data_IF_642950959710
#
_entry.id   IF_642950959710
#
_cell.length_a   1.000
_cell.length_b   1.000
_cell.length_c   1.000
_cell.angle_alpha   90.00
_cell.angle_beta   90.00
_cell.angle_gamma   90.00
#
_symmetry.space_group_name_H-M   'P 1'
#
loop_
_entity.id
_entity.type
_entity.pdbx_description
1 polymer ?
#
# COMPACT_ATOMS: atom_id res chain seq x y z
N UNK A 1 -31.00 -8.64 -20.84
CA UNK A 1 -30.27 -8.32 -21.87
C UNK A 1 -28.73 -8.66 -21.51
N UNK A 2 -28.49 -10.26 -21.27
CA UNK A 2 -27.41 -10.55 -21.03
C UNK A 2 -26.14 -10.09 -21.36
N UNK A 3 -25.15 -9.63 -21.20
CA UNK A 3 -24.03 -8.98 -21.81
C UNK A 3 -23.21 -10.31 -22.30
N UNK A 4 -22.67 -10.74 -23.32
CA UNK A 4 -21.84 -11.95 -23.50
C UNK A 4 -20.44 -11.29 -22.78
N UNK A 5 -19.84 -13.13 -22.24
CA UNK A 5 -19.13 -12.96 -20.86
C UNK A 5 -17.67 -12.62 -22.06
N UNK A 6 -17.45 -11.40 -21.79
CA UNK A 6 -15.44 -10.11 -22.26
C UNK A 6 -14.88 -11.47 -21.89
N UNK A 7 -14.21 -11.72 -23.56
CA UNK A 7 -12.96 -12.73 -23.28
C UNK A 7 -11.54 -12.23 -21.92
N UNK A 8 -10.63 -12.61 -21.79
CA UNK A 8 -9.53 -11.93 -20.51
C UNK A 8 -8.79 -11.13 -21.81
N UNK A 9 -8.69 -11.40 -22.86
CA UNK A 9 -7.94 -10.21 -23.73
C UNK A 9 -9.11 -9.51 -24.25
N UNK A 10 -10.29 -9.82 -24.53
CA UNK A 10 -11.17 -8.20 -24.73
C UNK A 10 -11.16 -7.25 -23.52
N UNK A 11 -11.11 -7.88 -21.99
CA UNK A 11 -10.80 -7.14 -21.23
C UNK A 11 -9.45 -6.83 -21.18
N UNK A 12 -9.09 -7.37 -21.22
CA UNK A 12 -7.14 -6.19 -21.04
C UNK A 12 -6.82 -5.23 -21.97
N UNK A 13 -7.50 -5.23 -23.34
CA UNK A 13 -7.97 -4.41 -24.73
C UNK A 13 -8.57 -3.06 -23.70
N UNK A 14 -9.21 -3.42 -23.60
CA UNK A 14 -10.35 -2.44 -22.77
C UNK A 14 -9.64 -1.54 -21.43
N UNK A 15 -8.76 -1.95 -20.70
CA UNK A 15 -8.14 -1.51 -20.07
C UNK A 15 -7.31 -1.24 -20.36
N UNK A 16 -6.26 -1.35 -20.80
CA UNK A 16 -5.19 -0.15 -21.95
C UNK A 16 -5.85 0.75 -22.45
N UNK A 17 -7.22 0.45 -22.97
CA UNK A 17 -7.55 1.79 -24.41
C UNK A 17 -8.24 3.16 -22.89
N UNK A 18 -8.87 2.43 -21.44
CA UNK A 18 -9.49 3.53 -20.48
C UNK A 18 -7.75 3.56 -20.19
N UNK A 19 -6.70 3.54 -19.91
CA UNK A 19 -5.46 3.69 -19.50
C UNK A 19 -4.76 5.33 -20.25
N UNK A 20 -5.01 5.06 -22.02
CA UNK A 20 -3.78 5.56 -22.59
C UNK A 20 -5.09 6.75 -22.82
N UNK A 21 -6.46 6.48 -22.92
CA UNK A 21 -7.74 7.48 -22.97
C UNK A 21 -7.29 8.58 -21.48
N UNK A 22 -7.30 7.99 -20.63
CA UNK A 22 -6.87 9.16 -19.35
C UNK A 22 -5.70 9.40 -19.27
N UNK A 23 -4.80 9.00 -19.78
CA UNK A 23 -3.73 9.97 -19.93
C UNK A 23 -3.55 10.53 -20.84
N UNK A 24 -4.58 10.82 -22.04
CA UNK A 24 -4.41 12.00 -22.30
C UNK A 24 -5.37 13.45 -22.43
N UNK A 25 -6.09 12.95 -20.60
CA UNK A 25 -7.07 13.73 -20.26
C UNK A 25 -8.55 13.87 -20.46
N UNK A 26 -8.90 12.32 -20.90
CA UNK A 26 -10.37 12.02 -21.03
C UNK A 26 -11.09 11.50 -20.29
N UNK A 27 -11.53 12.90 -18.95
CA UNK A 27 -12.30 12.15 -17.93
C UNK A 27 -13.74 11.52 -18.18
N UNK A 28 -14.04 11.04 -19.75
CA UNK A 28 -14.93 10.65 -20.03
C UNK A 28 -14.91 8.92 -19.43
N UNK A 29 -13.54 8.52 -20.00
CA UNK A 29 -13.46 7.10 -19.78
C UNK A 29 -13.10 6.76 -18.68
N UNK A 30 -12.73 7.93 -17.46
CA UNK A 30 -13.03 7.33 -16.06
C UNK A 30 -14.42 6.42 -15.55
N UNK A 31 -15.24 7.40 -16.06
CA UNK A 31 -16.55 6.49 -16.04
C UNK A 31 -16.55 4.90 -16.77
N UNK A 32 -16.12 4.78 -17.99
CA UNK A 32 -15.69 3.73 -18.14
C UNK A 32 -15.06 2.65 -17.66
N UNK A 33 -13.83 3.18 -17.07
CA UNK A 33 -13.02 2.35 -16.12
C UNK A 33 -13.69 2.07 -14.76
N UNK A 34 -14.67 3.30 -14.45
CA UNK A 34 -14.75 2.74 -12.95
C UNK A 34 -16.20 2.09 -13.12
N UNK A 35 -16.73 1.84 -14.22
CA UNK A 35 -18.00 0.51 -14.53
C UNK A 35 -17.22 -0.78 -14.65
N UNK A 36 -16.65 -0.78 -15.41
CA UNK A 36 -15.75 -1.93 -15.59
C UNK A 36 -14.50 -2.76 -15.16
N UNK A 37 -13.65 -1.54 -14.62
CA UNK A 37 -12.76 -2.13 -13.39
C UNK A 37 -12.89 -1.54 -12.03
N UNK A 38 -14.31 -0.87 -11.68
CA UNK A 38 -14.19 -0.57 -10.10
C UNK A 38 -14.20 -1.83 -9.09
N UNK A 39 -15.09 -2.73 -9.61
CA UNK A 39 -14.90 -3.56 -8.67
C UNK A 39 -13.58 -4.92 -8.21
N UNK A 40 -13.05 -4.02 -9.32
CA UNK A 40 -11.43 -4.67 -8.83
C UNK A 40 -10.66 -3.84 -7.70
N UNK A 41 -10.86 -2.10 -8.12
CA UNK A 41 -10.45 -1.12 -7.18
C UNK A 41 -11.56 -1.06 -6.38
N UNK A 42 -12.67 -1.70 -5.70
CA UNK A 42 -13.10 -1.91 -4.86
C UNK A 42 -12.65 -2.75 -3.39
N UNK A 43 -11.62 -4.16 -4.21
CA UNK A 43 -11.50 -4.76 -3.52
C UNK A 43 -9.91 -4.46 -2.65
N UNK A 44 -9.05 -3.73 -3.55
CA UNK A 44 -8.16 -3.05 -3.17
C UNK A 44 -8.71 -2.25 -2.04
N UNK A 45 -9.13 -1.16 -2.14
CA UNK A 45 -9.64 -0.01 -0.85
C UNK A 45 -10.77 -0.96 0.07
N UNK A 46 -11.17 -2.29 -0.14
CA UNK A 46 -11.89 -3.00 0.83
C UNK A 46 -10.47 -3.47 1.77
N UNK A 47 -9.62 -4.05 1.49
CA UNK A 47 -8.13 -4.25 2.16
C UNK A 47 -7.26 -3.45 2.62
N UNK A 48 -7.36 -2.27 1.75
CA UNK A 48 -6.92 -0.67 2.55
C UNK A 48 -7.69 -0.45 3.99
N UNK A 49 -8.95 -0.68 4.01
CA UNK A 49 -9.71 -0.01 4.63
C UNK A 49 -9.88 -1.20 5.82
N UNK A 50 -9.82 -2.20 5.72
CA UNK A 50 -9.89 -3.26 6.59
C UNK A 50 -8.38 -3.53 7.64
N UNK A 51 -6.75 -3.21 6.73
CA UNK A 51 -6.34 -3.02 7.27
C UNK A 51 -5.65 -1.99 8.52
N UNK A 52 -6.45 -0.58 7.78
CA UNK A 52 -6.90 0.17 9.04
C UNK A 52 -7.97 0.07 10.10
N UNK A 53 -8.52 -0.92 10.28
CA UNK A 53 -9.12 -1.54 11.31
C UNK A 53 -11.09 -0.57 11.31
N UNK A 54 -11.01 0.13 10.27
CA UNK A 54 -12.44 0.99 9.97
C UNK A 54 -13.51 0.16 9.76
N UNK A 55 -13.90 -0.87 10.33
CA UNK A 55 -15.05 -2.08 9.97
C UNK A 55 -16.11 -1.23 10.36
N UNK A 56 -16.55 0.21 10.60
CA UNK A 56 -17.63 0.84 10.27
C UNK A 56 -17.94 1.53 8.94
N UNK A 57 -16.59 1.53 8.23
CA UNK A 57 -16.49 2.23 6.71
C UNK A 57 -16.92 1.23 5.67
N UNK A 58 -16.40 -0.42 6.30
CA UNK A 58 -16.60 -1.64 5.40
C UNK A 58 -18.23 -2.14 5.32
N UNK A 59 -18.38 -1.68 6.86
CA UNK A 59 -20.40 -1.71 6.87
C UNK A 59 -20.97 -0.67 5.74
N UNK A 60 -20.61 -0.06 6.24
CA UNK A 60 -21.33 1.25 4.87
C UNK A 60 -20.86 1.18 3.51
N UNK A 61 -21.79 0.60 2.43
CA UNK A 61 -21.96 0.45 1.37
C UNK A 61 -21.22 1.85 0.67
N UNK A 62 -21.96 2.96 0.83
CA UNK A 62 -22.03 4.19 0.07
C UNK A 62 -20.66 5.14 0.87
N UNK A 63 -19.96 4.91 1.69
CA UNK A 63 -18.83 5.36 1.77
C UNK A 63 -17.70 4.37 1.43
N UNK A 64 -18.09 3.32 1.22
CA UNK A 64 -17.33 2.20 0.49
C UNK A 64 -16.71 2.30 -1.12
N UNK A 65 -18.23 3.04 -1.82
CA UNK A 65 -18.36 3.55 -2.65
C UNK A 65 -17.55 4.58 -3.33
N UNK A 66 -18.01 5.86 -2.40
CA UNK A 66 -17.49 7.02 -2.60
C UNK A 66 -15.46 6.96 -2.81
N UNK A 67 -15.12 6.17 -1.75
CA UNK A 67 -13.48 5.95 -1.94
C UNK A 67 -13.01 5.03 -2.38
N UNK A 68 -13.79 4.94 -3.52
CA UNK A 68 -13.56 3.68 -4.76
C UNK A 68 -13.66 4.97 -5.84
N UNK A 69 -14.40 5.63 -6.05
CA UNK A 69 -14.42 6.81 -6.53
C UNK A 69 -13.18 7.90 -6.88
N UNK A 70 -12.74 7.62 -5.35
CA UNK A 70 -11.74 8.79 -5.31
C UNK A 70 -10.30 7.83 -5.76
N UNK A 71 -10.38 6.78 -5.11
CA UNK A 71 -8.97 5.83 -5.80
C UNK A 71 -9.09 5.66 -7.43
N UNK A 72 -10.38 5.57 -8.32
CA UNK A 72 -10.13 5.76 -9.47
C UNK A 72 -9.70 7.31 -9.97
N UNK A 73 -10.09 8.24 -9.49
CA UNK A 73 -9.82 9.60 -9.64
C UNK A 73 -8.10 9.68 -9.42
N UNK A 74 -7.51 9.05 -8.21
CA UNK A 74 -6.27 8.40 -8.24
C UNK A 74 -5.32 7.89 -9.27
N UNK A 75 -6.32 6.78 -9.82
CA UNK A 75 -5.36 6.40 -11.32
C UNK A 75 -5.91 7.11 -12.50
N UNK A 76 -6.56 8.07 -12.50
CA UNK A 76 -6.99 8.78 -13.42
C UNK A 76 -5.60 10.04 -13.47
N UNK A 77 -5.72 10.74 -12.20
CA UNK A 77 -4.45 11.57 -12.16
C UNK A 77 -3.26 11.07 -12.13
N UNK A 78 -3.28 9.77 -12.30
CA UNK A 78 -1.93 9.10 -12.58
C UNK A 78 -1.41 8.54 -13.98
N UNK A 79 -2.80 8.31 -14.38
CA UNK A 79 -2.29 7.74 -15.55
C UNK A 79 -0.84 7.73 -16.76
N UNK A 80 -0.85 8.90 -16.72
CA UNK A 80 0.45 9.26 -18.03
C UNK A 80 1.81 8.43 -17.31
N UNK A 81 1.65 7.88 -15.98
CA UNK A 81 2.85 6.94 -15.77
C UNK A 81 2.77 5.66 -15.76
N UNK A 82 1.50 5.43 -16.36
CA UNK A 82 1.41 3.93 -16.12
C UNK A 82 1.59 2.88 -17.49
N UNK A 83 2.16 1.68 -17.51
CA UNK A 83 2.74 1.44 -18.59
C UNK A 83 1.89 -0.18 -18.96
N UNK A 84 1.47 -0.43 -19.71
CA UNK A 84 0.92 -1.23 -20.67
C UNK A 84 1.55 -2.57 -20.39
N UNK A 85 2.54 -3.11 -20.01
CA UNK A 85 3.61 -3.98 -19.92
C UNK A 85 3.70 -4.40 -18.55
N UNK A 86 3.48 -3.73 -17.61
CA UNK A 86 3.75 -3.05 -16.21
C UNK A 86 2.89 -3.78 -15.42
N UNK A 87 2.28 -3.72 -14.01
CA UNK A 87 1.60 -4.34 -13.17
C UNK A 87 -0.02 -3.80 -13.64
N UNK A 88 -0.92 -4.24 -13.03
CA UNK A 88 -2.50 -3.83 -13.35
C UNK A 88 -2.13 -2.34 -12.47
N UNK A 89 -3.51 -1.20 -13.15
CA UNK A 89 -3.92 0.08 -12.56
C UNK A 89 -3.69 0.32 -10.96
N UNK A 90 -4.60 -0.61 -10.54
CA UNK A 90 -5.39 -0.36 -9.05
C UNK A 90 -3.78 -1.13 -8.17
N UNK A 91 -3.32 -2.11 -8.80
CA UNK A 91 -1.68 -2.64 -8.36
C UNK A 91 -0.67 -1.55 -8.52
N UNK A 92 -0.31 -1.21 -9.51
CA UNK A 92 0.65 -0.43 -9.62
C UNK A 92 0.10 1.37 -8.61
N UNK A 93 -1.24 1.68 -8.78
CA UNK A 93 -1.39 2.61 -8.01
C UNK A 93 -1.55 2.59 -6.56
N UNK A 94 -1.36 1.69 -6.17
CA UNK A 94 -1.90 0.93 -4.72
C UNK A 94 -1.13 2.04 -3.74
N UNK A 95 -0.27 2.09 -3.53
CA UNK A 95 0.25 3.19 -2.39
C UNK A 95 -0.19 4.85 -2.45
N UNK A 96 -0.56 5.20 -3.32
CA UNK A 96 -1.40 6.33 -4.08
C UNK A 96 -2.89 6.45 -3.40
N UNK A 97 -3.07 4.75 -4.11
CA UNK A 97 -4.77 5.00 -3.99
C UNK A 97 -4.67 4.95 -2.17
N UNK A 98 -3.97 3.98 -1.42
CA UNK A 98 -3.69 3.99 -0.02
C UNK A 98 -3.97 5.03 1.04
N UNK A 99 -3.03 6.12 0.38
CA UNK A 99 -2.49 7.21 0.99
C UNK A 99 -4.22 8.28 0.89
N UNK A 100 -4.72 8.66 -0.29
CA UNK A 100 -6.16 8.93 -0.24
C UNK A 100 -7.35 8.34 0.70
N UNK A 101 -6.95 7.16 0.77
CA UNK A 101 -8.50 6.43 1.63
C UNK A 101 -7.69 7.30 3.02
N UNK A 102 -6.74 6.69 3.39
CA UNK A 102 -6.00 7.08 4.57
C UNK A 102 -6.41 8.93 4.88
N UNK A 103 -6.31 9.19 4.11
CA UNK A 103 -6.66 10.94 4.16
C UNK A 103 -7.96 10.74 4.66
N UNK A 104 -9.01 10.31 3.50
CA UNK A 104 -10.23 10.95 3.57
C UNK A 104 -11.18 9.77 4.79
N UNK A 105 -10.52 8.73 5.44
CA UNK A 105 -11.22 7.78 6.44
C UNK A 105 -10.77 8.25 7.80
N UNK A 106 -9.60 8.89 7.71
CA UNK A 106 -8.24 9.23 8.89
C UNK A 106 -8.19 7.72 9.59
N UNK A 107 -7.15 8.28 10.82
CA UNK A 107 -6.98 7.18 11.79
C UNK A 107 -7.89 7.06 12.90
N UNK A 108 -8.26 6.00 13.51
CA UNK A 108 -9.51 6.07 14.45
C UNK A 108 -8.45 6.01 15.38
N UNK A 109 -9.22 7.92 15.97
CA UNK A 109 -8.69 8.35 17.30
C UNK A 109 -9.78 7.46 18.09
N UNK A 110 -9.71 6.20 19.39
CA UNK A 110 -9.93 6.36 20.36
C UNK A 110 -9.50 7.29 21.18
N UNK A 111 -10.64 8.13 21.68
CA UNK A 111 -10.52 8.78 22.31
C UNK A 111 -10.33 8.03 23.40
N UNK A 112 -9.36 8.35 24.56
CA UNK A 112 -9.38 7.86 25.91
C UNK A 112 -10.46 8.24 26.00
N UNK A 113 -11.01 6.88 26.86
CA UNK A 113 -12.29 7.12 27.87
C UNK A 113 -12.13 8.18 29.41
N UNK A 114 -12.17 9.29 29.34
CA UNK A 114 -11.75 10.86 30.35
C UNK A 114 -12.80 10.03 31.55
N UNK A 115 -12.97 9.26 32.12
CA UNK A 115 -13.25 9.40 33.44
C UNK A 115 -13.98 10.67 34.10
N UNK A 116 -15.44 10.78 33.75
CA UNK A 116 -16.44 11.67 34.42
C UNK A 116 -15.54 12.99 34.39
N UNK A 117 -15.74 13.81 34.00
CA UNK A 117 -15.31 15.37 34.12
C UNK A 117 -16.11 16.04 33.13
N UNK A 118 -17.76 16.53 33.86
CA UNK A 118 -18.38 17.79 33.16
C UNK A 118 -18.21 18.52 32.37
N UNK A 119 -18.46 19.32 31.72
CA UNK A 119 -18.88 20.17 31.00
C UNK A 119 -17.53 20.86 29.85
N UNK A 120 -17.92 21.12 29.27
CA UNK A 120 -18.28 22.46 28.32
C UNK A 120 -18.14 22.75 26.88
N UNK A 121 -18.87 22.85 25.88
CA UNK A 121 -19.03 22.86 24.48
C UNK A 121 -17.89 23.76 23.86
N UNK A 122 -16.87 22.73 23.06
CA UNK A 122 -15.70 23.68 22.61
C UNK A 122 -15.99 23.21 20.87
N UNK A 123 -16.45 24.15 20.03
CA UNK A 123 -16.37 24.09 18.53
C UNK A 123 -15.09 24.24 18.30
N UNK A 124 -14.48 22.75 17.60
CA UNK A 124 -13.69 22.29 17.05
C UNK A 124 -13.53 23.07 15.49
N UNK A 125 -13.18 24.82 15.48
CA UNK A 125 -12.78 25.17 14.44
C UNK A 125 -10.77 25.07 14.31
N UNK A 126 -10.97 24.23 13.06
CA UNK A 126 -9.20 25.07 12.33
C UNK A 126 -8.99 24.08 12.20
N UNK A 127 -9.56 23.25 10.78
CA UNK A 127 -8.46 22.60 9.76
C UNK A 127 -7.49 23.46 9.12
N UNK A 128 -6.25 23.55 9.80
CA UNK A 128 -5.18 24.39 9.44
C UNK A 128 -4.46 23.59 7.98
N UNK A 129 -4.84 24.64 7.06
CA UNK A 129 -3.58 24.03 5.58
C UNK A 129 -2.82 23.72 5.85
N UNK A 130 -2.44 22.19 6.50
CA UNK A 130 -0.97 21.95 5.58
C UNK A 130 -1.08 21.79 4.35
N UNK A 131 -0.54 22.88 3.81
CA UNK A 131 -0.35 22.78 2.08
C UNK A 131 0.13 21.54 1.96
N UNK A 132 -0.40 21.32 0.32
CA UNK A 132 0.14 20.39 -0.35
C UNK A 132 1.63 20.07 0.22
N UNK A 133 1.90 19.01 0.76
CA UNK A 133 2.85 17.98 1.14
C UNK A 133 2.80 16.95 0.50
N UNK A 134 3.23 16.70 -0.60
CA UNK A 134 3.41 15.09 -1.25
C UNK A 134 4.08 14.44 -0.08
N UNK A 135 3.03 13.70 0.24
CA UNK A 135 3.30 13.19 1.38
C UNK A 135 4.54 11.50 1.05
N UNK A 136 5.75 11.86 1.46
CA UNK A 136 6.89 11.58 0.26
C UNK A 136 6.52 9.37 0.52
N UNK A 137 6.42 9.47 -0.31
CA UNK A 137 6.69 7.73 -0.60
C UNK A 137 7.38 7.05 0.29
N UNK A 138 7.22 6.21 1.45
CA UNK A 138 7.91 6.11 2.24
C UNK A 138 8.73 4.53 1.58
N UNK A 139 9.85 4.59 1.06
CA UNK A 139 10.75 3.43 0.23
C UNK A 139 11.54 3.43 1.44
N UNK A 140 12.39 2.08 1.28
CA UNK A 140 13.62 1.90 2.02
C UNK A 140 14.42 3.01 2.10
N UNK A 141 14.38 3.66 1.37
CA UNK A 141 15.68 5.13 2.10
C UNK A 141 14.56 6.22 3.07
N UNK A 142 13.11 5.72 3.64
CA UNK A 142 12.66 6.44 4.47
C UNK A 142 13.09 5.63 5.47
N UNK A 143 12.98 4.53 5.76
CA UNK A 143 13.30 4.05 6.91
C UNK A 143 14.09 4.56 7.96
N UNK A 144 15.30 4.85 7.49
CA UNK A 144 16.04 5.98 7.99
C UNK A 144 15.55 7.26 9.31
N UNK A 145 14.22 7.44 8.76
CA UNK A 145 13.66 8.23 9.77
C UNK A 145 12.38 7.86 10.73
N UNK A 146 12.00 6.76 10.51
CA UNK A 146 11.99 5.55 11.55
C UNK A 146 12.72 5.08 12.15
N UNK A 147 14.09 4.65 12.36
CA UNK A 147 15.08 4.47 13.19
C UNK A 147 15.39 5.25 14.10
N UNK A 148 15.26 6.66 14.20
CA UNK A 148 14.97 7.87 15.06
C UNK A 148 14.19 8.01 16.26
N UNK A 149 12.93 7.65 15.79
CA UNK A 149 11.69 7.58 16.67
C UNK A 149 11.60 6.28 17.22
N UNK A 150 11.82 5.02 16.58
CA UNK A 150 11.68 3.76 17.73
C UNK A 150 12.80 2.86 17.58
N UNK A 151 13.73 2.70 18.64
CA UNK A 151 14.82 1.84 19.04
C UNK A 151 14.43 0.42 18.67
N UNK A 152 13.18 -0.35 18.46
CA UNK A 152 13.00 -1.16 17.91
C UNK A 152 12.76 -1.64 16.50
N UNK A 153 12.67 -0.47 15.54
CA UNK A 153 12.65 -0.50 14.02
C UNK A 153 14.43 -0.30 13.78
N UNK A 154 15.09 0.60 14.54
CA UNK A 154 16.23 0.67 14.43
C UNK A 154 17.02 -0.75 14.61
N UNK A 155 17.08 -1.52 15.95
CA UNK A 155 17.12 -3.05 16.22
C UNK A 155 17.24 -4.05 15.13
N UNK A 156 15.58 -3.77 14.15
CA UNK A 156 15.29 -4.52 13.22
C UNK A 156 16.01 -4.46 11.95
N UNK A 157 16.41 -3.03 11.43
CA UNK A 157 17.35 -2.23 10.22
C UNK A 157 18.36 -2.86 10.36
N UNK A 158 19.23 -3.04 11.90
CA UNK A 158 20.85 -3.21 12.06
C UNK A 158 20.93 -4.95 11.67
N UNK A 159 19.70 -5.76 12.44
CA UNK A 159 19.72 -6.93 11.90
C UNK A 159 19.80 -7.59 10.46
N UNK A 160 18.96 -6.92 9.75
CA UNK A 160 19.07 -6.84 8.36
C UNK A 160 20.05 -6.85 7.90
N UNK A 161 20.55 -5.02 7.94
CA UNK A 161 21.45 -4.78 6.93
C UNK A 161 23.34 -5.31 7.73
N UNK A 162 23.29 -6.07 9.03
CA UNK A 162 24.40 -7.18 9.10
C UNK A 162 24.38 -7.99 8.49
N UNK A 163 23.71 -8.80 7.71
CA UNK A 163 23.92 -9.60 6.86
C UNK A 163 23.50 -9.71 5.42
N UNK A 164 24.12 -10.84 4.46
CA UNK A 164 24.14 -11.14 3.20
C UNK A 164 24.86 -9.43 2.64
N UNK A 165 24.39 -9.39 1.07
CA UNK A 165 24.72 -8.01 0.11
C UNK A 165 23.78 -6.97 0.83
N UNK A 166 24.31 -6.13 0.43
CA UNK A 166 23.38 -4.39 0.41
C UNK A 166 21.81 -4.90 -0.70
N UNK A 167 22.48 -5.19 -1.75
CA UNK A 167 21.45 -5.51 -2.89
C UNK A 167 20.06 -6.76 -1.99
N UNK A 168 21.24 -7.72 -1.56
CA UNK A 168 19.71 -8.69 -0.95
C UNK A 168 19.57 -7.63 -0.20
N UNK A 169 19.81 -6.97 0.80
CA UNK A 169 18.71 -6.22 2.32
C UNK A 169 18.12 -5.59 1.86
N UNK A 170 18.04 -4.77 -0.06
CA UNK A 170 17.10 -3.77 -0.13
C UNK A 170 15.89 -4.59 -0.65
N UNK A 171 16.53 -5.43 -1.54
CA UNK A 171 15.64 -6.86 -2.24
C UNK A 171 14.41 -7.67 -0.88
N UNK A 172 15.02 -7.68 0.53
CA UNK A 172 14.39 -8.24 1.05
C UNK A 172 13.07 -7.61 1.61
N UNK A 173 13.64 -6.42 2.18
CA UNK A 173 13.12 -5.25 2.82
C UNK A 173 12.25 -4.47 2.12
N UNK A 174 12.03 -4.86 0.35
CA UNK A 174 11.39 -4.09 -0.25
C UNK A 174 9.94 -5.03 -0.48
N UNK A 175 10.71 -6.40 -0.80
CA UNK A 175 9.78 -7.44 -0.61
C UNK A 175 8.93 -7.84 0.50
N UNK A 176 9.12 -7.66 1.86
CA UNK A 176 8.33 -7.85 3.10
C UNK A 176 7.53 -6.25 3.24
N UNK A 177 7.80 -5.17 2.89
CA UNK A 177 7.30 -3.75 2.70
C UNK A 177 6.10 -4.74 1.65
N UNK A 178 5.77 -5.04 0.77
CA UNK A 178 4.91 -5.28 -0.42
C UNK A 178 4.00 -6.22 0.10
N UNK A 179 4.74 -7.19 0.48
CA UNK A 179 3.65 -8.38 1.47
C UNK A 179 3.05 -7.50 2.59
N UNK A 180 3.51 -6.61 3.45
CA UNK A 180 2.97 -6.15 4.69
C UNK A 180 1.96 -5.08 4.06
N UNK A 181 2.20 -4.27 2.83
CA UNK A 181 1.00 -3.55 2.18
C UNK A 181 0.05 -4.52 1.29
N UNK A 182 -0.19 -5.95 1.55
CA UNK A 182 -0.96 -6.77 1.38
C UNK A 182 -0.74 -7.14 -0.49
N UNK A 183 -0.01 -6.83 -1.14
CA UNK A 183 -0.11 -6.94 -2.51
C UNK A 183 0.01 -8.35 -2.44
N UNK A 184 -0.60 -9.07 -3.46
CA UNK A 184 -0.82 -10.25 -3.67
C UNK A 184 0.50 -10.73 -5.14
N UNK A 185 0.88 -9.99 -5.26
CA UNK A 185 1.96 -10.30 -6.37
C UNK A 185 3.37 -9.62 -5.73
N UNK A 186 3.78 -9.40 -4.24
CA UNK A 186 5.02 -8.61 -4.29
C UNK A 186 6.17 -9.27 -5.04
N UNK A 187 6.33 -10.52 -5.22
CA UNK A 187 7.48 -11.09 -5.79
C UNK A 187 7.45 -10.48 -7.30
N UNK A 188 6.49 -10.44 -8.02
CA UNK A 188 6.49 -9.98 -9.12
C UNK A 188 6.84 -8.26 -9.14
N UNK A 189 6.15 -7.76 -8.32
CA UNK A 189 6.41 -6.72 -8.14
C UNK A 189 7.96 -5.86 -7.89
N UNK A 190 8.26 -6.70 -6.78
CA UNK A 190 9.55 -6.32 -6.82
C UNK A 190 10.83 -7.03 -7.64
N UNK A 191 10.17 -7.72 -8.15
CA UNK A 191 11.38 -8.55 -9.43
C UNK A 191 11.49 -7.05 -10.21
N UNK A 192 10.29 -6.84 -10.98
CA UNK A 192 10.13 -5.65 -11.90
C UNK A 192 11.35 -4.59 -11.13
N UNK A 193 10.98 -4.07 -10.32
CA UNK A 193 12.21 -3.03 -9.57
C UNK A 193 13.22 -3.47 -9.61
N UNK A 194 13.86 -4.52 -9.21
CA UNK A 194 15.11 -4.86 -9.41
C UNK A 194 15.74 -5.71 -10.52
N UNK A 195 15.12 -5.73 -11.51
CA UNK A 195 15.55 -6.47 -12.72
C UNK A 195 15.99 -7.38 -12.09
N UNK A 196 14.69 -8.70 -11.62
CA UNK A 196 15.29 -9.72 -10.85
C UNK A 196 13.83 -10.85 -11.29
N UNK A 197 13.93 -12.30 -11.39
CA UNK A 197 12.88 -12.77 -11.51
C UNK A 197 12.08 -13.22 -10.04
N UNK A 198 10.48 -13.11 -10.30
CA UNK A 198 10.13 -13.88 -8.69
C UNK A 198 11.01 -14.68 -7.76
N UNK A 199 11.09 -15.78 -8.43
CA UNK A 199 11.51 -17.05 -8.10
C UNK A 199 13.39 -16.68 -7.40
N UNK A 200 14.14 -15.66 -7.56
CA UNK A 200 14.97 -14.85 -7.15
C UNK A 200 15.02 -14.25 -6.67
N UNK A 201 13.83 -13.17 -6.39
CA UNK A 201 13.03 -12.20 -5.28
C UNK A 201 13.07 -13.21 -3.58
N UNK A 202 11.87 -14.39 -3.95
CA UNK A 202 11.73 -14.83 -2.91
C UNK A 202 13.04 -15.99 -2.30
N UNK A 203 13.75 -16.39 -3.23
CA UNK A 203 14.39 -17.11 -2.92
C UNK A 203 16.06 -16.14 -2.07
N UNK A 204 15.69 -14.75 -2.18
CA UNK A 204 16.72 -13.65 -1.94
C UNK A 204 16.11 -13.56 -0.36
N UNK A 205 14.93 -13.52 -0.33
CA UNK A 205 13.99 -13.16 0.90
C UNK A 205 14.03 -14.46 2.00
N UNK A 206 13.69 -15.40 1.75
CA UNK A 206 14.27 -16.62 2.02
C UNK A 206 15.74 -17.29 2.76
N UNK A 207 16.58 -16.86 2.18
CA UNK A 207 18.14 -16.70 2.65
C UNK A 207 18.00 -15.35 3.36
N UNK A 208 17.97 -14.10 3.25
CA UNK A 208 17.79 -13.12 4.22
C UNK A 208 17.13 -13.51 5.32
N UNK A 209 15.88 -13.66 5.01
CA UNK A 209 15.10 -14.33 6.85
C UNK A 209 16.21 -15.39 7.31
N UNK A 210 16.34 -16.64 6.69
CA UNK A 210 17.07 -17.35 7.29
C UNK A 210 18.19 -16.84 8.45
N UNK A 211 19.17 -16.20 7.81
CA UNK A 211 20.32 -15.79 8.23
C UNK A 211 19.85 -14.77 9.60
N UNK A 212 19.07 -13.95 9.68
CA UNK A 212 18.33 -12.40 10.16
C UNK A 212 18.10 -13.40 11.12
N UNK A 213 17.29 -14.17 11.42
CA UNK A 213 16.79 -15.32 11.74
C UNK A 213 17.60 -15.89 13.51
N UNK A 214 18.91 -16.25 12.63
CA UNK A 214 20.17 -17.15 13.39
C UNK A 214 20.96 -15.85 14.45
N UNK A 215 20.69 -15.09 13.32
CA UNK A 215 20.84 -13.11 14.43
C UNK A 215 20.21 -12.78 15.58
N UNK A 216 19.29 -13.32 15.28
CA UNK A 216 18.08 -12.81 16.58
C UNK A 216 18.19 -13.74 17.46
N UNK A 217 18.62 -14.73 17.54
CA UNK A 217 19.27 -15.74 18.45
C UNK A 217 20.44 -14.77 19.98
N UNK A 218 20.77 -13.80 19.40
CA UNK A 218 22.08 -13.37 19.87
C UNK A 218 21.77 -12.24 20.93
N UNK A 219 22.19 -11.69 21.56
CA UNK A 219 22.23 -10.51 21.99
C UNK A 219 22.91 -9.19 21.33
N UNK A 220 22.40 -7.66 20.84
CA UNK A 220 20.71 -7.34 21.60
C UNK A 220 19.33 -7.54 21.19
N UNK A 221 19.53 -8.65 20.38
CA UNK A 221 18.42 -8.43 19.00
C UNK A 221 16.85 -9.28 19.63
N UNK A 222 17.23 -9.52 21.23
CA UNK A 222 16.20 -10.38 21.74
C UNK A 222 14.48 -9.66 21.54
N UNK A 223 14.81 -8.21 21.90
CA UNK A 223 13.36 -7.57 21.84
C UNK A 223 12.38 -7.61 20.45
N UNK A 224 13.23 -8.25 19.44
CA UNK A 224 12.94 -7.77 18.22
C UNK A 224 12.82 -9.04 17.52
N UNK A 225 12.66 -10.15 18.26
CA UNK A 225 13.06 -11.93 17.89
C UNK A 225 11.17 -11.84 17.32
N UNK A 226 10.51 -11.58 17.29
CA UNK A 226 9.12 -11.95 17.17
C UNK A 226 7.84 -10.92 15.90
N UNK A 227 9.36 -9.87 15.42
CA UNK A 227 8.27 -8.77 14.56
C UNK A 227 8.38 -9.12 13.58
N UNK A 228 7.10 -9.15 13.02
CA UNK A 228 6.42 -9.78 11.95
C UNK A 228 7.39 -9.66 10.71
N UNK A 229 8.15 -8.61 10.28
CA UNK A 229 8.95 -8.50 9.33
C UNK A 229 9.44 -10.17 8.82
N UNK A 230 9.55 -11.06 9.99
CA UNK A 230 10.03 -12.15 10.14
C UNK A 230 9.38 -13.41 10.33
N UNK A 231 8.40 -13.47 10.07
CA UNK A 231 7.62 -14.44 10.07
C UNK A 231 6.91 -14.84 8.75
N UNK A 232 6.74 -15.86 8.48
CA UNK A 232 6.71 -16.87 7.76
C UNK A 232 5.76 -16.66 5.95
#
# INVERSE_FOLDING_TARGET
>A
MEREPTTPEQRRRLLEQCMAAMAAGDAAFMFTFLHEFGPQVERVVRSIVAEMGRRDVLADPDEVHGLVQDAVMVVFERSPGWRPDGALPWTWAYRAIRAEVARRVGHRTIGLQDGDGDGADGEVSDGADLGGGAVACLTVDDVSALEAVHADVALVIEAIRSVGSSRDQRVFLEYALQRGLGDPSASQTVAAEFGLTEANVRQIARRQRQKVRTLLEQPPYAPVRDAAIFAS
#
